data_IF_895962015816
#
_entry.id   IF_895962015816
#
_cell.length_a   1.000
_cell.length_b   1.000
_cell.length_c   1.000
_cell.angle_alpha   90.00
_cell.angle_beta   90.00
_cell.angle_gamma   90.00
#
_symmetry.space_group_name_H-M   'P 1'
#
loop_
_entity.id
_entity.type
_entity.pdbx_description
1 polymer ?
#
# COMPACT_ATOMS: atom_id res chain seq x y z
N UNK A 1 -2.30 -8.82 -12.46
CA UNK A 1 -2.56 -7.92 -11.56
C UNK A 1 -2.88 -7.02 -11.52
N UNK A 2 -4.43 -6.57 -11.58
CA UNK A 2 -5.33 -5.66 -11.19
C UNK A 2 -4.90 -4.60 -10.24
N UNK A 3 -4.80 -2.94 -10.40
CA UNK A 3 -4.31 -2.27 -9.54
C UNK A 3 -5.56 -1.50 -9.06
N UNK A 4 -6.29 -1.01 -7.86
CA UNK A 4 -6.95 -0.01 -7.71
C UNK A 4 -6.23 0.89 -6.44
N UNK A 5 -7.37 1.73 -6.23
CA UNK A 5 -6.41 2.88 -5.29
C UNK A 5 -7.63 3.26 -4.20
N UNK A 6 -7.62 3.17 -3.52
CA UNK A 6 -8.83 4.30 -2.18
C UNK A 6 -8.80 5.83 -2.86
N UNK A 7 -9.62 6.40 -2.07
CA UNK A 7 -10.05 7.76 -1.85
C UNK A 7 -8.84 8.27 -1.07
N UNK A 8 -8.50 7.56 0.33
CA UNK A 8 -7.64 8.00 1.10
C UNK A 8 -6.14 7.90 0.46
N UNK A 9 -5.76 6.75 -0.19
CA UNK A 9 -4.60 6.77 -0.76
C UNK A 9 -4.16 7.39 -2.00
N UNK A 10 -5.41 7.84 -2.69
CA UNK A 10 -4.99 8.97 -3.62
C UNK A 10 -5.39 10.28 -3.34
N UNK A 11 -5.57 10.22 -1.64
CA UNK A 11 -5.32 12.11 -1.12
C UNK A 11 -3.59 11.65 -0.46
N UNK A 12 -3.19 11.13 -0.08
CA UNK A 12 -2.09 11.15 0.38
C UNK A 12 -1.35 10.81 -0.72
N UNK A 13 -1.15 10.15 -2.08
CA UNK A 13 -0.48 10.07 -3.32
C UNK A 13 -0.48 11.46 -3.74
N UNK A 14 -1.14 11.92 -4.00
CA UNK A 14 -1.20 13.68 -4.27
C UNK A 14 -0.75 14.49 -3.72
N UNK A 15 -0.55 14.39 -2.05
CA UNK A 15 0.19 15.06 -0.94
C UNK A 15 1.58 15.04 -0.98
N UNK A 16 1.80 13.67 -1.66
CA UNK A 16 3.55 13.42 -1.61
C UNK A 16 3.98 13.85 -2.77
N UNK A 17 3.23 13.88 -3.63
CA UNK A 17 3.68 13.85 -5.19
C UNK A 17 4.35 15.42 -5.36
N UNK A 18 3.61 15.93 -4.50
CA UNK A 18 4.02 17.81 -4.56
C UNK A 18 5.55 17.60 -3.81
N UNK A 19 5.85 16.95 -2.78
CA UNK A 19 7.54 16.97 -2.42
C UNK A 19 8.39 15.99 -3.21
N UNK A 20 8.16 14.87 -3.49
CA UNK A 20 8.61 13.81 -4.44
C UNK A 20 8.22 13.59 -5.38
N UNK A 21 8.98 14.59 -6.92
CA UNK A 21 8.40 14.42 -7.99
C UNK A 21 8.87 12.81 -8.92
N UNK A 22 9.64 11.82 -7.95
CA UNK A 22 9.86 10.81 -8.88
C UNK A 22 8.38 9.45 -8.48
N UNK A 23 7.62 9.96 -7.54
CA UNK A 23 6.76 9.50 -6.59
C UNK A 23 6.03 9.01 -7.80
N UNK A 24 5.63 9.03 -9.23
CA UNK A 24 5.30 8.05 -10.19
C UNK A 24 5.21 7.16 -10.66
N UNK A 25 6.59 7.19 -10.80
CA UNK A 25 7.80 6.25 -11.39
C UNK A 25 8.15 5.25 -10.29
N UNK A 26 8.35 5.92 -9.13
CA UNK A 26 8.83 4.56 -7.77
C UNK A 26 7.25 4.64 -7.72
N UNK A 27 5.91 4.53 -7.71
CA UNK A 27 5.04 3.74 -7.95
C UNK A 27 5.06 2.38 -8.59
N UNK A 28 4.94 3.33 -9.95
CA UNK A 28 5.48 1.93 -11.22
C UNK A 28 6.32 0.99 -10.98
N UNK A 29 7.38 1.65 -10.53
CA UNK A 29 8.45 -0.15 -9.73
C UNK A 29 8.23 -0.60 -9.13
N UNK A 30 7.37 -0.33 -7.76
CA UNK A 30 6.77 -1.06 -6.91
C UNK A 30 5.34 -1.93 -7.40
N UNK A 31 4.63 -1.49 -8.12
CA UNK A 31 3.81 -2.07 -8.38
C UNK A 31 4.03 -3.05 -9.94
N UNK A 32 5.36 -3.26 -10.17
CA UNK A 32 5.74 -4.73 -10.84
C UNK A 32 6.21 -5.39 -9.92
N UNK A 33 7.26 -4.58 -8.92
CA UNK A 33 7.45 -5.83 -7.58
C UNK A 33 6.06 -6.56 -7.08
N UNK A 34 5.39 -5.88 -6.44
CA UNK A 34 3.92 -6.91 -5.82
C UNK A 34 3.31 -7.60 -6.97
N UNK A 35 3.59 -7.15 -8.17
CA UNK A 35 2.76 -8.21 -9.41
C UNK A 35 3.35 -9.47 -9.56
N UNK A 36 4.38 -9.52 -9.14
CA UNK A 36 5.45 -11.17 -8.87
C UNK A 36 5.49 -11.30 -7.69
N UNK A 37 5.82 -10.67 -6.78
CA UNK A 37 5.69 -10.80 -5.04
C UNK A 37 4.64 -9.76 -4.31
N UNK A 38 3.40 -10.66 -4.11
CA UNK A 38 2.32 -9.87 -3.78
C UNK A 38 2.50 -9.56 -1.85
N UNK A 39 3.18 -10.78 -1.48
CA UNK A 39 3.19 -10.69 -0.42
C UNK A 39 4.58 -10.28 -0.16
N UNK A 40 5.71 -9.68 -0.77
CA UNK A 40 6.79 -9.22 -1.05
C UNK A 40 8.17 -10.50 -0.66
N UNK A 41 8.72 -9.92 -0.38
CA UNK A 41 9.84 -11.11 0.14
C UNK A 41 10.95 -10.00 0.95
N UNK A 42 11.31 -10.86 2.35
CA UNK A 42 12.17 -10.14 3.68
C UNK A 42 11.55 -9.00 4.33
N UNK A 43 12.34 -8.31 4.92
CA UNK A 43 12.00 -7.74 6.00
C UNK A 43 11.42 -6.34 5.67
N UNK A 44 11.13 -5.86 4.35
CA UNK A 44 10.29 -4.59 3.98
C UNK A 44 8.93 -5.00 3.55
N UNK A 45 8.61 -6.35 3.64
CA UNK A 45 7.07 -6.28 3.85
C UNK A 45 6.79 -6.87 5.24
N UNK A 46 5.28 -6.85 5.60
CA UNK A 46 4.83 -7.64 6.93
C UNK A 46 3.25 -7.47 6.16
N UNK A 47 2.65 -9.13 6.48
CA UNK A 47 1.34 -9.35 6.37
C UNK A 47 0.94 -9.37 7.18
N UNK A 48 -0.08 -8.18 7.82
CA UNK A 48 -0.68 -7.74 9.03
C UNK A 48 -1.93 -8.50 9.55
N UNK A 49 -2.88 -8.69 8.50
CA UNK A 49 -3.88 -9.34 9.03
C UNK A 49 -4.37 -10.14 7.55
N UNK A 50 -5.45 -11.14 7.75
CA UNK A 50 -6.01 -11.70 6.64
C UNK A 50 -7.71 -12.16 6.96
N UNK A 51 -8.60 -11.91 5.98
CA UNK A 51 -9.89 -11.54 6.42
C UNK A 51 -10.74 -11.76 4.98
N UNK A 52 -11.00 -12.94 5.05
CA UNK A 52 -12.15 -13.47 3.95
C UNK A 52 -10.78 -13.74 2.68
N UNK A 53 -10.13 -14.09 2.82
CA UNK A 53 -9.25 -14.26 1.67
C UNK A 53 -8.64 -13.29 0.78
N UNK A 54 -8.59 -12.25 1.68
CA UNK A 54 -7.73 -10.66 1.70
C UNK A 54 -6.98 -10.60 2.65
N UNK A 55 -5.74 -10.06 2.05
CA UNK A 55 -4.78 -9.93 3.06
C UNK A 55 -3.82 -8.42 3.16
N UNK A 56 -4.15 -8.20 3.85
CA UNK A 56 -3.31 -6.67 4.71
C UNK A 56 -1.99 -6.67 4.64
N UNK A 57 -1.48 -5.83 3.48
CA UNK A 57 0.35 -5.85 3.53
C UNK A 57 0.71 -4.43 4.14
N UNK A 58 1.44 -4.42 4.78
CA UNK A 58 2.11 -3.47 4.99
C UNK A 58 3.67 -3.26 4.24
N UNK A 59 3.95 -2.42 3.50
CA UNK A 59 5.83 -2.88 2.49
C UNK A 59 6.38 -1.34 2.61
N UNK A 60 7.47 -1.30 2.50
CA UNK A 60 8.42 -0.20 2.30
C UNK A 60 8.12 0.12 0.71
N UNK A 61 7.66 1.22 0.05
CA UNK A 61 8.10 1.49 -1.36
C UNK A 61 8.99 2.66 -0.84
N UNK A 62 9.90 2.59 -1.83
CA UNK A 62 11.53 2.80 -1.95
C UNK A 62 11.45 3.79 -3.02
N UNK A 63 11.49 5.76 -2.51
CA UNK A 63 11.32 6.40 -3.33
C UNK A 63 12.64 6.91 -3.41
N UNK A 64 13.02 7.06 -4.46
CA UNK A 64 14.25 7.70 -5.01
C UNK A 64 14.73 9.84 -4.54
N UNK A 65 13.96 9.95 -4.25
CA UNK A 65 13.97 12.04 -3.42
C UNK A 65 14.14 11.44 -2.06
N UNK A 66 14.26 10.23 -1.31
CA UNK A 66 14.44 10.33 -0.08
C UNK A 66 15.91 9.33 0.55
N UNK A 67 16.61 10.21 1.32
CA UNK A 67 18.00 9.54 0.80
C UNK A 67 18.10 9.57 2.37
N UNK A 68 17.95 7.84 2.43
CA UNK A 68 18.03 7.02 3.57
C UNK A 68 16.59 6.46 4.76
N UNK A 69 15.64 7.58 4.16
CA UNK A 69 14.29 7.56 4.38
C UNK A 69 13.06 6.52 3.24
N UNK A 70 12.11 6.10 3.76
CA UNK A 70 11.28 5.30 2.79
C UNK A 70 10.33 5.98 2.73
N UNK A 71 9.27 5.76 1.77
CA UNK A 71 7.54 5.71 2.00
C UNK A 71 7.01 4.22 2.51
N UNK A 72 5.88 4.01 2.94
CA UNK A 72 5.07 3.25 3.63
C UNK A 72 3.95 2.88 2.97
N UNK A 73 3.24 1.83 2.68
CA UNK A 73 1.99 1.94 1.98
C UNK A 73 1.75 0.69 2.35
N UNK A 74 -0.07 0.67 2.93
CA UNK A 74 -0.98 -0.18 3.26
C UNK A 74 -1.81 -0.93 1.70
N UNK A 75 -1.83 -2.15 1.09
CA UNK A 75 -2.48 -2.40 0.74
C UNK A 75 -3.35 -4.03 1.08
N UNK A 76 -4.47 -3.80 0.08
CA UNK A 76 -5.13 -5.34 0.28
C UNK A 76 -4.39 -6.19 -1.28
N UNK A 77 -4.56 -6.85 -0.50
CA UNK A 77 -4.29 -8.42 -1.91
C UNK A 77 -5.21 -9.54 -1.96
N UNK A 78 -5.79 -9.72 -2.65
CA UNK A 78 -6.59 -11.04 -3.54
C UNK A 78 -6.32 -11.99 -4.40
N UNK A 79 -5.56 -13.51 -3.75
CA UNK A 79 -5.02 -13.79 -4.41
C UNK A 79 -6.06 -14.76 -5.64
N UNK A 80 -7.55 -14.41 -5.31
CA UNK A 80 -8.04 -15.14 -6.27
C UNK A 80 -8.77 -14.63 -6.89
N UNK A 81 -8.98 -13.30 -6.67
CA UNK A 81 -9.33 -12.26 -7.92
C UNK A 81 -7.84 -11.64 -8.60
N UNK A 82 -6.37 -11.97 -7.90
CA UNK A 82 -5.67 -11.22 -8.97
C UNK A 82 -5.44 -9.82 -8.53
N UNK A 83 -6.36 -8.98 -7.78
CA UNK A 83 -6.09 -7.75 -7.30
C UNK A 83 -5.07 -6.93 -6.29
N UNK A 84 -4.62 -5.85 -6.63
CA UNK A 84 -3.75 -5.04 -5.38
C UNK A 84 -5.02 -4.03 -4.89
N UNK A 85 -5.35 -3.30 -3.68
CA UNK A 85 -6.08 -2.45 -3.77
C UNK A 85 -5.22 -1.39 -2.90
N UNK A 86 -4.87 -0.68 -3.20
CA UNK A 86 -3.51 0.28 -2.26
C UNK A 86 -4.66 1.15 -1.17
N UNK A 87 -4.58 1.07 0.12
CA UNK A 87 -4.99 1.88 1.14
C UNK A 87 -4.67 3.22 1.40
N UNK A 88 -3.58 3.39 1.77
CA UNK A 88 -2.67 4.35 2.85
C UNK A 88 -1.25 5.01 2.02
N UNK A 89 -0.77 5.94 2.07
CA UNK A 89 0.46 6.08 2.07
C UNK A 89 1.05 7.28 2.94
N UNK A 90 1.85 6.99 3.50
CA UNK A 90 3.15 7.61 4.08
C UNK A 90 4.35 7.62 4.16
N UNK A 91 5.08 8.96 4.93
CA UNK A 91 6.42 8.94 4.80
C UNK A 91 6.83 8.16 6.97
N UNK A 92 7.74 8.01 6.23
CA UNK A 92 8.02 7.29 8.11
C UNK A 92 8.67 7.73 8.75
N UNK A 93 8.63 9.41 8.62
CA UNK A 93 9.46 10.49 9.02
C UNK A 93 8.08 11.86 9.32
N UNK A 94 6.64 11.10 8.89
CA UNK A 94 5.59 11.81 8.84
C UNK A 94 4.35 11.32 10.23
N UNK A 95 4.43 9.82 10.00
CA UNK A 95 4.33 8.79 10.40
C UNK A 95 4.87 7.34 10.86
N UNK A 96 4.83 7.10 12.07
CA UNK A 96 5.50 5.85 12.37
C UNK A 96 4.98 4.15 12.14
N UNK A 97 3.52 4.56 11.84
CA UNK A 97 2.94 2.83 11.77
C UNK A 97 1.41 2.87 11.01
N UNK A 98 0.82 2.70 10.28
CA UNK A 98 -0.30 2.39 9.56
C UNK A 98 -1.51 3.19 10.50
N UNK A 99 -2.44 3.38 9.73
CA UNK A 99 -3.45 3.53 10.36
C UNK A 99 -4.41 2.75 10.55
N UNK A 100 -4.73 1.71 11.54
CA UNK A 100 -5.54 0.82 12.31
C UNK A 100 -7.18 1.07 11.69
N UNK A 101 -7.38 2.34 11.70
CA UNK A 101 -9.01 2.87 11.47
C UNK A 101 -8.81 2.72 9.92
N UNK A 102 -8.16 2.91 9.04
CA UNK A 102 -8.05 2.79 7.53
C UNK A 102 -8.00 1.03 7.39
N UNK A 103 -7.59 0.45 8.09
CA UNK A 103 -7.34 -0.95 7.91
C UNK A 103 -9.33 -1.62 8.30
N UNK A 104 -9.37 -1.04 8.99
CA UNK A 104 -10.25 -1.45 9.52
C UNK A 104 -12.03 -1.44 9.03
N UNK A 105 -11.71 0.00 8.50
CA UNK A 105 -12.49 0.65 7.39
C UNK A 105 -13.00 -0.38 6.71
N UNK A 106 -11.98 -0.33 6.00
CA UNK A 106 -11.61 -0.93 4.77
C UNK A 106 -11.85 -2.57 4.48
N UNK A 107 -11.56 -3.28 6.20
CA UNK A 107 -12.18 -4.69 6.00
C UNK A 107 -13.62 -4.80 6.75
N UNK A 108 -14.55 -4.29 6.73
CA UNK A 108 -15.81 -3.29 6.72
C UNK A 108 -16.62 -2.97 5.86
N UNK A 109 -16.03 -2.61 4.50
CA UNK A 109 -16.50 -2.61 3.10
C UNK A 109 -16.35 -3.53 2.63
N UNK A 110 -15.23 -4.26 2.84
CA UNK A 110 -15.78 -5.70 2.08
C UNK A 110 -16.70 -6.31 2.51
N UNK A 111 -16.96 -6.77 4.06
CA UNK A 111 -18.12 -7.87 4.84
C UNK A 111 -19.70 -6.98 4.22
N UNK A 112 -19.70 -5.79 3.27
CA UNK A 112 -21.10 -5.29 3.13
C UNK A 112 -21.19 -5.48 1.83
N UNK A 113 -20.21 -6.03 0.90
CA UNK A 113 -20.65 -6.23 -0.30
C UNK A 113 -20.45 -7.78 -0.83
N UNK A 114 -21.16 -8.57 0.32
CA UNK A 114 -21.33 -10.33 0.19
C UNK A 114 -22.77 -10.32 0.95
#
# INVERSE_FOLDING_TARGET
>A
MNFKETPEFQRNFKRLKKKYLSLDEDLAEFKKVVSVFPLGRGKHFAVLTEKAGVKIVKARLFCRYLKGDSLRTTYAYCEVEQWIEFIELYAKNEQETESSWLIDSYLKSLSKEV
#
